data_IF_546243032635
#
_entry.id   IF_546243032635
#
_cell.length_a   1.000
_cell.length_b   1.000
_cell.length_c   1.000
_cell.angle_alpha   90.00
_cell.angle_beta   90.00
_cell.angle_gamma   90.00
#
_symmetry.space_group_name_H-M   'P 1'
#
loop_
_entity.id
_entity.type
_entity.pdbx_description
1 polymer ?
#
# COMPACT_ATOMS: atom_id res chain seq x y z
N UNK A 1 -12.80 8.31 3.99
CA UNK A 1 -12.68 6.90 4.23
C UNK A 1 -14.20 6.33 3.86
N UNK A 2 -14.50 6.82 5.33
CA UNK A 2 -16.02 6.31 5.30
C UNK A 2 -16.90 6.85 4.02
N UNK A 3 -16.82 8.06 4.35
CA UNK A 3 -17.87 8.85 3.11
C UNK A 3 -17.30 7.94 1.56
N UNK A 4 -16.38 7.76 0.97
CA UNK A 4 -15.85 7.01 -0.38
C UNK A 4 -16.17 5.42 -0.21
N UNK A 5 -16.31 5.04 1.17
CA UNK A 5 -16.92 3.59 1.71
C UNK A 5 -18.20 3.53 1.48
N UNK A 6 -19.26 4.52 2.03
CA UNK A 6 -20.70 4.72 1.51
C UNK A 6 -20.94 5.08 0.37
N UNK A 7 -20.20 5.86 -0.70
CA UNK A 7 -20.70 6.09 -1.75
C UNK A 7 -19.92 4.57 -2.94
N UNK A 8 -19.16 3.86 -2.67
CA UNK A 8 -18.63 3.18 -3.16
C UNK A 8 -19.86 1.71 -2.95
N UNK A 9 -19.85 1.61 -1.15
CA UNK A 9 -21.14 0.81 -1.58
C UNK A 9 -22.70 0.67 -2.03
N UNK A 10 -23.07 2.17 -2.14
CA UNK A 10 -24.01 2.64 -2.86
C UNK A 10 -24.13 2.20 -4.55
N UNK A 11 -22.94 2.50 -4.67
CA UNK A 11 -22.57 2.36 -6.31
C UNK A 11 -22.64 0.92 -6.34
N UNK A 12 -22.16 -0.09 -6.03
CA UNK A 12 -21.91 -1.30 -6.23
C UNK A 12 -23.56 -2.12 -5.60
N UNK A 13 -24.23 -1.41 -4.83
CA UNK A 13 -25.67 -1.71 -4.35
C UNK A 13 -26.29 -1.64 -5.86
N UNK A 14 -26.10 0.26 -6.05
CA UNK A 14 -27.51 0.24 -7.21
C UNK A 14 -26.56 -0.87 -8.82
N UNK A 15 -25.30 -0.73 -9.22
CA UNK A 15 -24.88 -1.89 -10.01
C UNK A 15 -25.51 -3.15 -9.86
N UNK A 16 -25.27 -3.86 -8.91
CA UNK A 16 -26.01 -5.03 -8.42
C UNK A 16 -27.58 -5.51 -8.45
N UNK A 17 -28.28 -3.62 -7.59
CA UNK A 17 -29.75 -4.25 -8.40
C UNK A 17 -29.95 -3.77 -9.38
N UNK A 18 -29.22 -3.01 -10.74
CA UNK A 18 -29.46 -2.67 -11.80
C UNK A 18 -28.96 -4.58 -12.92
N UNK A 19 -27.96 -5.13 -12.35
CA UNK A 19 -28.16 -6.22 -12.93
C UNK A 19 -29.74 -7.18 -12.53
N UNK A 20 -29.85 -6.93 -11.51
CA UNK A 20 -31.07 -8.22 -10.94
C UNK A 20 -32.25 -7.45 -11.61
N UNK A 21 -32.56 -6.41 -11.91
CA UNK A 21 -33.59 -5.72 -12.20
C UNK A 21 -33.97 -5.32 -14.18
N UNK A 22 -32.34 -5.83 -14.72
CA UNK A 22 -32.53 -6.01 -16.10
C UNK A 22 -32.65 -7.41 -16.31
N UNK A 23 -32.89 -8.37 -15.60
CA UNK A 23 -33.45 -9.61 -16.14
C UNK A 23 -31.81 -10.70 -16.78
N UNK A 24 -30.47 -10.03 -16.46
CA UNK A 24 -29.58 -10.55 -17.20
C UNK A 24 -29.64 -12.10 -16.03
N UNK A 25 -30.15 -13.39 -16.73
CA UNK A 25 -29.92 -14.38 -16.00
C UNK A 25 -28.35 -14.57 -15.86
N UNK A 26 -27.51 -13.64 -16.40
CA UNK A 26 -25.83 -13.73 -16.56
C UNK A 26 -25.07 -13.35 -15.15
N UNK A 27 -26.29 -12.87 -14.17
CA UNK A 27 -25.03 -12.27 -12.71
C UNK A 27 -24.09 -13.64 -12.23
N UNK A 28 -24.61 -15.11 -12.67
CA UNK A 28 -24.05 -16.21 -11.88
C UNK A 28 -22.87 -16.51 -13.06
N UNK A 29 -22.91 -16.23 -14.24
CA UNK A 29 -22.08 -16.50 -15.45
C UNK A 29 -21.09 -15.11 -15.13
N UNK A 30 -21.32 -13.65 -14.83
CA UNK A 30 -20.54 -13.12 -14.87
C UNK A 30 -19.40 -13.01 -13.34
N UNK A 31 -20.57 -13.52 -12.16
CA UNK A 31 -19.58 -14.11 -11.18
C UNK A 31 -18.73 -15.05 -10.93
N UNK A 32 -19.08 -16.11 -12.05
CA UNK A 32 -18.28 -17.45 -12.02
C UNK A 32 -17.16 -17.19 -13.43
N UNK A 33 -17.43 -16.09 -14.20
CA UNK A 33 -16.30 -15.37 -15.09
C UNK A 33 -15.31 -14.60 -14.40
N UNK A 34 -15.85 -14.00 -13.36
CA UNK A 34 -14.81 -12.92 -12.12
C UNK A 34 -13.74 -14.01 -11.55
N UNK A 35 -14.50 -15.08 -11.08
CA UNK A 35 -13.35 -16.18 -10.16
C UNK A 35 -12.51 -16.60 -10.95
N UNK A 36 -12.75 -17.20 -12.65
CA UNK A 36 -12.30 -18.37 -13.12
C UNK A 36 -11.32 -17.19 -13.95
N UNK A 37 -11.46 -15.81 -14.42
CA UNK A 37 -10.39 -15.40 -15.17
C UNK A 37 -8.79 -14.59 -14.22
N UNK A 38 -9.33 -14.29 -12.86
CA UNK A 38 -8.76 -13.68 -12.07
C UNK A 38 -8.43 -14.59 -10.54
N UNK A 39 -8.62 -15.87 -10.43
CA UNK A 39 -8.09 -16.57 -9.42
C UNK A 39 -8.05 -16.03 -7.88
N UNK A 40 -7.40 -14.83 -7.93
CA UNK A 40 -6.47 -14.21 -6.81
C UNK A 40 -7.83 -13.62 -6.55
N UNK A 41 -8.85 -13.53 -7.58
CA UNK A 41 -10.50 -12.91 -6.43
C UNK A 41 -11.16 -13.85 -5.66
N UNK A 42 -10.60 -15.30 -5.92
CA UNK A 42 -11.01 -16.54 -4.41
C UNK A 42 -10.89 -16.04 -3.43
N UNK A 43 -9.34 -15.03 -3.27
CA UNK A 43 -8.54 -15.30 -2.37
C UNK A 43 -9.38 -14.17 -1.21
N UNK A 44 -9.43 -13.11 -1.97
CA UNK A 44 -9.94 -11.80 -1.84
C UNK A 44 -11.28 -12.13 -1.23
N UNK A 45 -12.26 -12.86 -1.81
CA UNK A 45 -13.17 -13.32 -1.47
C UNK A 45 -13.34 -14.10 0.19
N UNK A 46 -12.62 -14.81 0.12
CA UNK A 46 -11.65 -15.58 1.42
C UNK A 46 -11.49 -14.72 2.27
N UNK A 47 -10.31 -13.93 2.35
CA UNK A 47 -9.99 -13.09 3.17
C UNK A 47 -10.89 -12.38 3.97
N UNK A 48 -12.29 -11.77 2.71
CA UNK A 48 -12.99 -10.88 3.80
C UNK A 48 -13.87 -11.67 4.46
N UNK A 49 -14.43 -12.58 3.97
CA UNK A 49 -15.51 -13.98 4.81
C UNK A 49 -14.43 -14.22 6.36
N UNK A 50 -13.35 -14.39 6.40
CA UNK A 50 -12.32 -14.52 6.80
C UNK A 50 -12.24 -13.68 8.36
N UNK A 51 -12.30 -12.03 7.59
CA UNK A 51 -12.20 -10.87 8.46
C UNK A 51 -13.54 -11.21 9.24
N UNK A 52 -14.57 -11.78 8.74
CA UNK A 52 -16.45 -11.02 9.35
C UNK A 52 -16.32 -12.27 10.52
N UNK A 53 -15.21 -13.47 10.43
CA UNK A 53 -15.57 -14.63 11.18
C UNK A 53 -14.75 -14.38 12.67
N UNK A 54 -13.72 -13.61 11.90
CA UNK A 54 -12.62 -13.42 13.37
C UNK A 54 -12.93 -12.00 13.92
N UNK A 55 -13.81 -11.15 13.14
CA UNK A 55 -14.34 -10.40 13.88
C UNK A 55 -15.42 -10.73 14.97
N UNK A 56 -16.48 -11.62 14.36
CA UNK A 56 -17.07 -12.40 15.48
C UNK A 56 -17.13 -13.19 16.79
N UNK A 57 -15.77 -13.81 16.67
CA UNK A 57 -14.73 -14.25 17.24
C UNK A 57 -13.78 -13.26 18.54
N UNK A 58 -13.73 -12.39 18.08
CA UNK A 58 -13.12 -11.29 19.02
C UNK A 58 -13.40 -10.79 20.41
N UNK A 59 -12.35 -10.85 21.31
CA UNK A 59 -13.45 -10.36 22.81
C UNK A 59 -13.85 -9.01 22.70
N UNK A 60 -13.18 -8.05 22.07
CA UNK A 60 -14.10 -6.72 22.04
C UNK A 60 -14.63 -6.45 20.50
N UNK A 61 -16.13 -6.96 20.27
CA UNK A 61 -16.56 -6.72 19.01
C UNK A 61 -16.56 -5.42 18.63
N UNK A 62 -17.35 -4.24 19.62
CA UNK A 62 -17.01 -3.08 19.39
C UNK A 62 -15.65 -2.58 18.53
N UNK A 63 -14.21 -2.73 19.22
CA UNK A 63 -13.48 -2.37 18.52
C UNK A 63 -13.19 -3.20 17.12
N UNK A 64 -13.51 -4.15 16.91
CA UNK A 64 -13.11 -5.25 16.27
C UNK A 64 -13.74 -5.07 15.16
N UNK A 65 -15.45 -3.68 14.86
CA UNK A 65 -16.42 -3.62 13.93
C UNK A 65 -15.50 -2.51 13.41
N UNK A 66 -15.63 -1.15 14.36
CA UNK A 66 -15.34 -0.10 14.25
C UNK A 66 -13.60 0.51 13.71
N UNK A 67 -13.01 -0.37 14.75
CA UNK A 67 -11.44 -0.17 15.18
C UNK A 67 -11.60 0.74 16.21
N UNK A 68 -10.10 1.19 16.62
CA UNK A 68 -9.58 1.85 17.50
C UNK A 68 -9.83 3.35 17.66
N UNK A 69 -10.08 4.23 18.31
CA UNK A 69 -9.83 5.57 18.28
C UNK A 69 -8.34 6.26 17.30
N UNK A 70 -8.60 6.61 16.43
CA UNK A 70 -7.70 7.13 15.52
C UNK A 70 -7.11 6.13 14.60
N UNK A 71 -7.74 5.36 14.71
CA UNK A 71 -6.72 3.99 13.60
C UNK A 71 -7.96 3.58 12.65
N UNK A 72 -9.31 3.23 13.38
CA UNK A 72 -10.68 3.03 12.41
C UNK A 72 -10.68 1.77 11.54
N UNK A 73 -9.62 0.99 12.06
CA UNK A 73 -9.40 0.12 10.79
C UNK A 73 -10.01 -1.35 11.15
N UNK A 74 -11.34 -1.44 11.47
CA UNK A 74 -12.35 -2.51 11.85
C UNK A 74 -13.25 -3.51 10.74
N UNK A 75 -13.80 -4.15 11.19
CA UNK A 75 -14.62 -4.72 9.60
C UNK A 75 -14.68 -3.75 8.80
N UNK A 76 -15.73 -2.67 9.34
CA UNK A 76 -16.64 -1.51 8.38
C UNK A 76 -15.71 -1.12 7.15
N UNK A 77 -14.33 -1.23 7.66
CA UNK A 77 -13.08 -0.13 6.45
C UNK A 77 -12.47 -1.55 6.12
N UNK A 78 -12.36 -2.66 6.29
CA UNK A 78 -12.27 -3.43 5.62
C UNK A 78 -12.78 -4.00 4.62
N UNK A 79 -15.17 -3.76 4.93
CA UNK A 79 -15.62 -3.69 3.86
C UNK A 79 -15.23 -2.35 3.18
N UNK A 80 -14.58 -1.29 3.43
CA UNK A 80 -15.01 -0.38 2.43
C UNK A 80 -13.62 -0.75 0.87
N UNK A 81 -12.50 -1.22 2.06
CA UNK A 81 -11.67 -1.67 0.90
C UNK A 81 -11.91 -2.54 0.00
N UNK A 82 -12.97 -3.92 0.28
CA UNK A 82 -13.84 -4.82 -0.69
C UNK A 82 -14.38 -4.10 -1.80
N UNK A 83 -15.26 -2.95 -1.13
CA UNK A 83 -16.43 -1.83 -2.20
C UNK A 83 -15.14 -1.05 -3.20
N UNK A 84 -13.82 -0.75 -2.61
CA UNK A 84 -13.01 0.18 -3.47
C UNK A 84 -12.47 -0.96 -4.40
N UNK A 85 -11.86 -2.00 -4.17
CA UNK A 85 -11.33 -2.91 -5.32
C UNK A 85 -12.35 -3.19 -6.18
N UNK A 86 -14.10 -3.82 -5.53
CA UNK A 86 -14.68 -4.00 -6.50
C UNK A 86 -14.94 -3.24 -7.65
N UNK A 87 -15.12 -1.65 -7.02
CA UNK A 87 -15.20 -0.81 -8.03
C UNK A 87 -14.49 -0.46 -8.91
N UNK A 88 -12.95 -0.58 -8.78
CA UNK A 88 -11.99 -0.60 -9.24
C UNK A 88 -11.72 -1.80 -10.72
N UNK A 89 -12.19 -2.54 -10.26
CA UNK A 89 -12.31 -3.85 -11.18
C UNK A 89 -13.16 -3.84 -12.04
N UNK A 90 -14.58 -3.04 -11.68
CA UNK A 90 -15.44 -2.56 -12.65
C UNK A 90 -15.10 -2.11 -13.61
N UNK A 91 -14.19 -1.36 -13.68
CA UNK A 91 -13.60 0.05 -14.65
C UNK A 91 -12.09 -0.76 -15.60
N UNK A 92 -12.83 -1.74 -16.61
CA UNK A 92 -12.35 -2.32 -17.69
C UNK A 92 -11.53 -1.41 -18.58
N UNK A 93 -12.02 -0.21 -18.97
CA UNK A 93 -11.39 0.67 -20.10
C UNK A 93 -10.50 1.22 -19.95
N UNK A 94 -9.28 1.55 -20.45
CA UNK A 94 -7.90 2.12 -20.32
C UNK A 94 -8.07 3.17 -20.08
N UNK A 95 -8.33 3.98 -20.87
CA UNK A 95 -8.78 5.51 -20.85
C UNK A 95 -9.49 5.74 -19.38
N UNK A 96 -10.35 4.87 -18.74
CA UNK A 96 -10.70 5.56 -17.55
C UNK A 96 -9.85 5.17 -16.27
N UNK A 97 -9.16 3.78 -16.38
CA UNK A 97 -7.94 3.90 -15.57
C UNK A 97 -6.70 4.67 -16.14
N UNK A 98 -6.38 5.28 -17.11
CA UNK A 98 -5.78 6.46 -17.21
C UNK A 98 -6.13 7.79 -16.63
N UNK A 99 -7.51 7.86 -16.82
CA UNK A 99 -8.26 9.36 -15.80
C UNK A 99 -7.90 9.25 -14.92
N UNK A 100 -7.81 8.06 -14.26
CA UNK A 100 -7.85 7.90 -12.49
C UNK A 100 -6.67 7.99 -11.91
N UNK A 101 -5.20 7.71 -12.79
CA UNK A 101 -3.62 7.90 -12.98
C UNK A 101 -3.49 9.53 -13.18
N UNK A 102 -4.24 10.18 -13.59
CA UNK A 102 -3.98 11.46 -14.03
C UNK A 102 -4.51 12.09 -12.91
N UNK A 103 -5.62 12.13 -12.52
CA UNK A 103 -6.41 12.67 -11.36
C UNK A 103 -5.40 12.32 -10.13
N UNK A 104 -4.89 11.23 -9.85
CA UNK A 104 -4.21 10.84 -8.49
C UNK A 104 -2.65 11.24 -8.85
N UNK A 105 -1.84 11.41 -9.95
CA UNK A 105 -0.90 12.51 -10.37
C UNK A 105 -0.99 13.90 -9.56
N UNK A 106 -2.09 14.33 -10.21
CA UNK A 106 -2.19 15.82 -10.12
C UNK A 106 -2.72 16.08 -8.32
N UNK A 107 -3.54 15.20 -7.88
CA UNK A 107 -3.58 15.27 -6.19
C UNK A 107 -1.86 14.87 -5.43
N UNK A 108 -1.30 14.24 -5.90
CA UNK A 108 -0.06 13.93 -5.42
C UNK A 108 0.90 15.10 -5.96
N UNK A 109 1.15 15.49 -6.72
CA UNK A 109 1.99 16.78 -7.06
C UNK A 109 1.05 17.75 -5.76
N UNK A 110 0.00 18.48 -5.85
CA UNK A 110 -0.61 19.18 -4.66
C UNK A 110 0.18 18.85 -3.37
N UNK A 111 -0.19 17.82 -2.97
CA UNK A 111 0.41 16.98 -1.64
C UNK A 111 2.16 17.17 -1.85
N UNK A 112 2.47 17.13 -2.44
CA UNK A 112 4.28 17.40 -2.67
C UNK A 112 4.10 18.37 -2.43
N UNK A 113 3.54 19.17 -2.42
CA UNK A 113 3.91 20.94 -2.76
C UNK A 113 3.46 21.24 -1.24
N UNK A 114 2.64 20.80 -0.60
CA UNK A 114 1.88 21.29 0.85
C UNK A 114 3.13 20.43 1.61
N UNK A 115 3.94 19.45 1.14
CA UNK A 115 4.74 18.85 2.48
C UNK A 115 5.99 19.90 2.23
N UNK A 116 6.47 20.39 1.05
CA UNK A 116 7.53 21.14 1.02
C UNK A 116 7.27 22.55 1.67
N UNK A 117 6.17 23.13 1.36
CA UNK A 117 5.60 24.74 1.90
C UNK A 117 5.58 24.23 3.85
N UNK A 118 5.31 22.74 3.85
CA UNK A 118 5.36 22.67 5.16
C UNK A 118 6.76 22.81 6.08
N UNK A 119 7.44 22.00 5.41
CA UNK A 119 8.53 21.59 5.97
C UNK A 119 9.93 22.96 5.81
N UNK A 120 9.15 24.01 5.00
CA UNK A 120 10.04 25.09 4.97
C UNK A 120 9.51 25.88 5.86
N UNK A 121 8.05 25.64 6.98
CA UNK A 121 7.62 26.97 7.91
C UNK A 121 6.83 27.90 6.55
N UNK A 122 6.88 28.08 5.37
CA UNK A 122 6.28 28.91 4.59
C UNK A 122 4.81 28.99 4.62
N UNK A 123 4.49 28.15 4.53
CA UNK A 123 2.97 27.62 5.28
C UNK A 123 2.47 27.71 7.12
N UNK A 124 2.12 28.79 7.55
CA UNK A 124 1.90 28.34 8.72
C UNK A 124 0.44 26.92 9.15
N UNK A 125 0.83 26.01 8.43
CA UNK A 125 -0.06 25.29 8.40
C UNK A 125 -0.47 23.76 9.24
N UNK A 126 0.38 24.13 10.54
CA UNK A 126 0.74 23.66 11.74
C UNK A 126 -0.77 23.63 12.32
N UNK A 127 -1.73 24.21 12.23
CA UNK A 127 -2.75 24.90 12.89
C UNK A 127 -4.11 23.61 12.37
N UNK A 128 -3.61 23.12 11.01
CA UNK A 128 -4.46 23.02 9.81
C UNK A 128 -4.20 20.78 9.81
N UNK A 129 -2.80 20.98 9.83
CA UNK A 129 -2.06 19.83 9.85
C UNK A 129 -1.32 19.62 11.21
N UNK A 130 -2.41 18.58 12.41
CA UNK A 130 -1.43 18.21 13.23
C UNK A 130 -0.43 17.75 13.48
N UNK A 131 0.14 17.34 12.08
CA UNK A 131 1.50 16.15 12.23
C UNK A 131 2.40 17.00 11.44
N UNK A 132 3.70 17.13 11.92
CA UNK A 132 4.57 17.55 10.91
C UNK A 132 5.18 16.61 9.62
N UNK A 133 5.45 17.37 8.45
CA UNK A 133 5.62 15.81 7.33
C UNK A 133 4.64 14.83 6.89
N UNK A 134 3.00 15.18 7.43
CA UNK A 134 2.69 14.11 7.12
C UNK A 134 1.28 14.90 6.01
N UNK A 135 1.24 16.12 5.55
CA UNK A 135 0.38 16.90 5.37
C UNK A 135 -1.09 16.44 5.69
N UNK A 136 -1.83 16.29 5.18
CA UNK A 136 -3.22 15.63 5.09
C UNK A 136 -3.50 14.05 5.82
N UNK A 137 -2.56 13.62 6.04
CA UNK A 137 -2.17 12.06 6.46
C UNK A 137 -1.39 12.23 7.92
N UNK A 138 -2.25 11.63 8.96
CA UNK A 138 -1.72 11.38 10.88
C UNK A 138 -0.47 11.14 10.91
N UNK A 139 0.39 10.53 10.21
CA UNK A 139 1.72 10.32 10.41
C UNK A 139 2.59 10.39 8.85
N UNK A 140 3.57 10.56 9.08
CA UNK A 140 4.45 10.88 7.72
C UNK A 140 4.82 9.84 7.53
N UNK A 141 4.94 8.57 8.24
CA UNK A 141 4.72 7.12 7.02
C UNK A 141 3.81 6.76 6.04
N UNK A 142 2.77 7.11 6.81
CA UNK A 142 1.17 6.85 5.93
C UNK A 142 1.70 7.70 4.48
N UNK A 143 2.26 9.41 4.58
CA UNK A 143 2.57 10.07 3.44
C UNK A 143 3.35 9.18 2.31
N UNK A 144 4.92 8.78 3.32
CA UNK A 144 5.52 8.58 2.49
C UNK A 144 4.91 6.83 1.83
N UNK A 145 3.73 6.13 2.05
CA UNK A 145 3.13 5.17 1.22
C UNK A 145 1.96 5.37 0.17
N UNK A 146 1.73 6.94 0.59
CA UNK A 146 1.27 7.39 -0.86
C UNK A 146 2.27 7.81 -2.07
N UNK A 147 3.27 8.79 -1.40
CA UNK A 147 4.44 9.08 -2.27
C UNK A 147 4.55 7.98 -2.94
N UNK A 148 4.86 6.91 -2.44
CA UNK A 148 5.43 5.63 -2.76
C UNK A 148 4.52 4.98 -4.10
N UNK A 149 3.40 5.03 -4.18
CA UNK A 149 2.42 4.68 -5.24
C UNK A 149 2.42 5.84 -5.98
N UNK A 150 2.44 7.16 -5.74
CA UNK A 150 2.81 8.26 -6.20
C UNK A 150 3.51 8.10 -7.66
N UNK A 151 4.74 7.61 -7.30
CA UNK A 151 6.11 7.25 -8.23
C UNK A 151 5.68 6.53 -9.09
N UNK A 152 4.82 5.22 -8.51
CA UNK A 152 4.92 3.81 -9.85
C UNK A 152 3.53 4.67 -10.41
N UNK A 153 2.75 5.78 -10.23
CA UNK A 153 1.62 6.42 -11.37
C UNK A 153 2.13 7.17 -12.26
N UNK A 154 3.03 7.80 -11.72
CA UNK A 154 4.04 8.86 -12.47
C UNK A 154 4.94 8.09 -13.48
N UNK A 155 5.53 6.80 -13.10
CA UNK A 155 6.03 6.16 -14.02
C UNK A 155 5.44 5.41 -15.17
N UNK A 156 4.35 4.58 -14.90
CA UNK A 156 2.81 4.10 -15.50
C UNK A 156 2.33 5.22 -16.87
N UNK A 157 2.04 6.54 -15.88
CA UNK A 157 2.02 7.55 -17.23
C UNK A 157 3.23 7.71 -17.71
N UNK A 158 4.43 7.72 -17.75
CA UNK A 158 5.59 8.03 -18.64
C UNK A 158 5.59 6.71 -19.72
N UNK A 159 5.86 5.55 -19.05
CA UNK A 159 5.84 4.10 -20.01
C UNK A 159 4.46 4.38 -20.89
N UNK A 160 3.32 4.54 -20.76
CA UNK A 160 2.18 4.53 -21.36
C UNK A 160 1.98 5.54 -22.80
N UNK A 161 2.40 6.85 -22.53
CA UNK A 161 2.60 7.90 -23.02
C UNK A 161 3.45 7.46 -24.36
N UNK A 162 3.03 8.40 -25.44
CA UNK A 162 3.83 8.32 -27.03
C UNK A 162 3.50 9.98 -26.83
N UNK A 163 3.22 10.19 -26.41
CA UNK A 163 3.33 12.08 -26.88
C UNK A 163 4.49 12.43 -25.68
N UNK A 164 5.74 13.38 -26.51
CA UNK A 164 6.09 13.61 -26.49
C UNK A 164 6.52 15.00 -25.06
N UNK A 165 6.02 15.78 -25.10
CA UNK A 165 5.16 16.75 -24.33
C UNK A 165 5.04 16.25 -22.79
N UNK A 166 3.86 15.01 -23.12
CA UNK A 166 3.37 14.56 -21.75
C UNK A 166 4.72 13.16 -20.88
N UNK A 167 5.23 12.92 -21.72
CA UNK A 167 6.91 12.14 -21.07
C UNK A 167 7.34 12.82 -20.54
N UNK A 168 8.07 14.13 -21.09
CA UNK A 168 8.78 14.84 -20.10
C UNK A 168 8.01 15.43 -18.72
N UNK A 169 6.56 15.74 -19.16
CA UNK A 169 5.79 15.97 -17.41
C UNK A 169 5.52 15.53 -16.74
N UNK A 170 5.94 14.11 -16.85
CA UNK A 170 5.59 12.27 -16.25
C UNK A 170 6.83 12.22 -15.82
N UNK A 171 7.88 12.37 -16.30
CA UNK A 171 9.21 12.62 -16.44
C UNK A 171 9.58 13.42 -15.00
N UNK A 172 9.49 14.49 -15.21
CA UNK A 172 9.89 15.50 -14.64
C UNK A 172 8.79 15.15 -12.77
N UNK A 173 7.07 15.08 -12.90
CA UNK A 173 6.42 14.37 -11.86
C UNK A 173 6.93 13.08 -11.08
N UNK A 174 7.69 12.32 -11.99
CA UNK A 174 8.40 11.06 -11.08
C UNK A 174 9.22 11.51 -10.05
N UNK A 175 10.52 12.59 -10.75
CA UNK A 175 11.41 13.40 -9.81
C UNK A 175 10.53 13.94 -8.91
N UNK A 176 9.91 14.62 -8.84
CA UNK A 176 9.14 15.42 -7.86
C UNK A 176 8.67 14.75 -7.06
N UNK A 177 7.98 13.62 -7.48
CA UNK A 177 7.36 12.68 -6.15
C UNK A 177 8.72 12.25 -5.80
N UNK A 178 9.76 11.42 -5.92
CA UNK A 178 10.80 10.97 -5.43
C UNK A 178 11.50 11.94 -4.56
N UNK A 179 11.75 12.79 -5.15
CA UNK A 179 12.26 14.30 -4.16
C UNK A 179 11.17 14.62 -2.60
N UNK A 180 10.24 13.99 -2.92
CA UNK A 180 9.36 14.47 -1.98
C UNK A 180 9.54 13.57 -0.70
N UNK A 181 9.64 11.63 -1.52
CA UNK A 181 9.47 10.76 -0.58
C UNK A 181 10.54 10.84 0.03
N UNK A 182 12.23 11.28 -0.46
CA UNK A 182 13.43 11.44 -0.07
C UNK A 182 13.81 12.81 1.04
N UNK A 183 12.60 13.82 1.03
CA UNK A 183 12.44 14.98 1.92
C UNK A 183 11.34 14.29 3.55
N UNK A 184 10.23 13.37 3.00
CA UNK A 184 9.37 12.59 3.82
C UNK A 184 10.65 11.97 4.77
N UNK A 185 11.34 11.42 4.18
CA UNK A 185 12.14 10.22 4.85
C UNK A 185 11.78 8.79 5.17
N UNK A 186 10.65 8.58 4.69
CA UNK A 186 10.18 7.12 4.99
C UNK A 186 10.76 6.09 4.25
N UNK A 187 11.95 5.37 4.99
CA UNK A 187 12.55 4.17 3.82
C UNK A 187 12.15 3.03 3.82
N UNK A 188 11.22 2.93 4.44
CA UNK A 188 10.19 1.54 4.10
C UNK A 188 9.20 1.81 2.82
N UNK A 189 8.84 3.33 2.55
CA UNK A 189 8.37 3.59 1.13
C UNK A 189 9.37 3.84 0.23
N UNK A 190 10.27 4.24 0.35
CA UNK A 190 11.53 4.34 -0.63
C UNK A 190 12.06 2.77 -1.33
N UNK A 191 12.27 1.73 -0.73
CA UNK A 191 12.49 0.74 -0.72
C UNK A 191 11.06 0.08 -1.65
N UNK A 192 9.89 0.04 -1.08
CA UNK A 192 9.03 0.02 -1.55
C UNK A 192 8.73 0.56 -2.98
N UNK A 193 8.68 1.98 -3.14
CA UNK A 193 8.82 2.35 -4.50
C UNK A 193 10.34 1.92 -5.17
N UNK A 194 11.67 1.55 -4.45
CA UNK A 194 12.18 1.10 -5.62
C UNK A 194 12.36 -0.08 -6.38
N UNK A 195 11.55 -1.02 -5.42
CA UNK A 195 10.95 -2.57 -6.19
C UNK A 195 9.84 -2.47 -6.84
N UNK A 196 8.98 -2.32 -6.64
CA UNK A 196 8.04 -1.13 -7.70
C UNK A 196 8.15 -0.53 -9.01
N UNK A 197 9.37 -0.01 -8.94
CA UNK A 197 9.94 0.60 -10.61
C UNK A 197 10.80 -0.24 -11.36
N UNK A 198 11.62 -0.97 -10.28
CA UNK A 198 12.41 -2.37 -11.05
C UNK A 198 10.73 -3.15 -11.84
N UNK A 199 10.22 -3.60 -11.26
CA UNK A 199 9.01 -4.30 -11.11
C UNK A 199 8.70 -3.83 -12.66
N UNK A 200 8.17 -2.93 -12.65
CA UNK A 200 6.82 -2.20 -13.68
C UNK A 200 8.24 -2.33 -14.68
N UNK A 201 9.81 -1.53 -14.99
CA UNK A 201 10.44 -1.73 -15.87
C UNK A 201 10.88 -3.07 -16.06
N UNK A 202 10.63 -3.96 -15.65
CA UNK A 202 10.95 -5.79 -16.52
C UNK A 202 9.77 -5.66 -17.14
N UNK A 203 8.33 -5.79 -16.76
CA UNK A 203 7.10 -5.84 -16.74
C UNK A 203 6.98 -5.12 -18.87
N UNK A 204 7.38 -4.03 -18.27
CA UNK A 204 7.11 -3.11 -19.39
C UNK A 204 8.32 -3.71 -20.63
N UNK A 205 9.42 -4.14 -20.30
CA UNK A 205 10.19 -4.69 -21.30
C UNK A 205 9.74 -6.11 -21.84
N UNK A 206 9.52 -6.79 -21.16
CA UNK A 206 8.51 -8.07 -21.43
C UNK A 206 7.79 -7.97 -22.41
N UNK A 207 7.28 -6.85 -22.29
CA UNK A 207 5.52 -6.68 -23.33
C UNK A 207 6.06 -6.03 -24.33
N UNK A 208 6.32 -4.64 -24.11
CA UNK A 208 6.91 -4.10 -25.78
C UNK A 208 8.44 -4.28 -26.11
N UNK A 209 9.40 -4.84 -25.44
CA UNK A 209 10.87 -5.35 -26.15
C UNK A 209 11.81 -3.94 -26.04
N UNK A 210 10.79 -2.80 -25.59
CA UNK A 210 11.69 -1.07 -25.27
C UNK A 210 12.51 -0.90 -24.12
N UNK A 211 13.76 -1.66 -24.24
CA UNK A 211 14.59 -1.18 -23.13
C UNK A 211 15.10 0.52 -22.77
N UNK A 212 15.02 1.23 -24.03
CA UNK A 212 14.89 2.42 -23.96
C UNK A 212 14.60 3.45 -22.70
N UNK A 213 12.86 3.28 -23.44
CA UNK A 213 12.14 3.94 -23.17
C UNK A 213 12.05 3.93 -21.08
N UNK A 214 12.81 2.72 -20.52
CA UNK A 214 13.14 2.37 -18.84
C UNK A 214 14.30 3.03 -18.32
N UNK A 215 14.83 3.51 -19.62
CA UNK A 215 16.29 4.27 -18.89
C UNK A 215 16.01 5.83 -17.81
N UNK A 216 15.10 6.22 -18.69
CA UNK A 216 14.64 7.51 -17.96
C UNK A 216 14.49 7.57 -16.41
N UNK A 217 12.86 6.16 -16.19
CA UNK A 217 12.95 6.07 -14.85
C UNK A 217 13.95 5.25 -13.71
N UNK A 218 14.96 4.85 -14.58
CA UNK A 218 16.16 4.32 -13.44
C UNK A 218 17.15 5.34 -13.58
N UNK A 219 17.20 6.25 -14.37
CA UNK A 219 18.50 6.80 -14.28
C UNK A 219 17.70 8.46 -12.83
N UNK A 220 16.45 9.10 -13.33
CA UNK A 220 15.96 9.45 -12.10
C UNK A 220 15.95 8.90 -10.45
N UNK A 221 15.90 7.67 -11.10
CA UNK A 221 15.84 6.72 -9.69
C UNK A 221 16.99 6.97 -9.02
N UNK A 222 18.34 6.75 -9.64
CA UNK A 222 19.46 6.51 -9.44
C UNK A 222 20.13 7.76 -9.05
N UNK A 223 20.37 9.14 -9.53
CA UNK A 223 20.41 10.03 -9.80
C UNK A 223 20.08 11.06 -8.31
N UNK A 224 18.44 11.08 -8.12
CA UNK A 224 18.26 11.33 -6.77
C UNK A 224 18.40 11.16 -5.51
N UNK A 225 18.76 9.30 -5.75
CA UNK A 225 19.07 8.75 -4.72
C UNK A 225 20.81 8.79 -4.44
N UNK A 226 21.51 9.30 -5.12
CA UNK A 226 22.82 9.90 -5.21
C UNK A 226 22.97 10.82 -4.37
N UNK A 227 22.06 12.44 -4.99
CA UNK A 227 22.22 13.53 -4.45
C UNK A 227 21.62 13.54 -2.80
N UNK A 228 20.74 12.51 -2.98
CA UNK A 228 19.74 12.24 -1.20
C UNK A 228 21.54 11.75 -0.31
N UNK A 229 22.17 10.41 -0.93
CA UNK A 229 23.14 10.27 -0.32
C UNK A 229 24.53 10.82 -0.02
N UNK A 230 24.28 12.12 -0.81
CA UNK A 230 25.41 13.31 -0.93
C UNK A 230 25.17 13.98 0.31
N UNK A 231 23.89 13.93 0.94
CA UNK A 231 23.43 15.39 2.31
C UNK A 231 22.69 16.70 1.38
N UNK A 232 22.44 16.42 0.23
CA UNK A 232 22.35 17.81 -0.53
C UNK A 232 20.69 17.68 -0.20
N UNK A 233 20.11 16.95 -0.46
CA UNK A 233 18.68 16.93 -0.21
C UNK A 233 18.43 17.07 0.99
N UNK A 234 17.85 18.39 1.68
CA UNK A 234 17.67 18.12 3.34
C UNK A 234 16.37 17.02 3.38
N UNK A 235 16.59 16.35 5.03
CA UNK A 235 15.34 15.42 4.87
C UNK A 235 15.24 16.08 6.19
N UNK A 236 13.67 16.03 6.72
CA UNK A 236 12.82 16.54 7.41
C UNK A 236 13.21 16.07 9.00
N UNK A 237 13.99 14.59 9.12
CA UNK A 237 14.38 14.36 10.79
C UNK A 237 16.38 14.53 10.58
N UNK A 238 16.47 15.66 9.84
CA UNK A 238 17.94 15.33 9.76
C UNK A 238 18.62 13.99 9.40
N UNK A 239 18.03 13.25 8.58
CA UNK A 239 18.66 12.03 8.40
C UNK A 239 18.77 11.87 6.55
N UNK A 240 19.46 11.06 6.30
CA UNK A 240 19.72 11.36 4.63
C UNK A 240 19.85 9.65 4.14
N UNK A 241 19.36 9.52 2.91
CA UNK A 241 19.35 7.85 2.87
C UNK A 241 20.69 7.24 2.82
N UNK A 242 21.87 7.86 3.04
CA UNK A 242 22.94 7.09 3.36
C UNK A 242 23.12 6.75 4.69
N UNK A 243 22.45 7.92 5.75
CA UNK A 243 22.43 7.48 7.13
C UNK A 243 21.16 5.81 7.26
N UNK A 244 20.04 6.34 6.48
CA UNK A 244 19.20 5.34 6.59
C UNK A 244 19.62 3.86 6.18
N UNK A 245 20.53 3.72 4.98
CA UNK A 245 20.90 2.45 4.50
C UNK A 245 21.89 2.11 5.64
N UNK A 246 23.30 2.67 5.93
CA UNK A 246 23.78 2.50 7.52
C UNK A 246 23.29 1.98 8.35
N UNK A 247 22.26 2.13 8.80
CA UNK A 247 21.41 2.02 9.96
C UNK A 247 20.86 0.55 9.32
N UNK A 248 19.84 0.45 8.10
CA UNK A 248 19.23 -0.46 7.89
C UNK A 248 20.47 -2.14 7.94
N UNK A 249 21.86 -1.42 7.09
CA UNK A 249 22.81 -2.72 7.20
C UNK A 249 23.21 -3.19 8.68
N UNK A 250 23.65 -2.04 8.98
CA UNK A 250 23.87 -2.49 10.59
C UNK A 250 22.68 -3.52 11.55
N UNK A 251 21.50 -2.90 11.13
CA UNK A 251 19.96 -3.57 11.75
C UNK A 251 19.88 -5.14 11.18
N UNK A 252 20.34 -5.17 9.85
CA UNK A 252 20.26 -6.34 9.41
C UNK A 252 21.77 -7.48 10.16
N UNK A 253 22.97 -6.82 10.21
CA UNK A 253 23.83 -7.62 10.60
C UNK A 253 23.73 -8.33 12.14
N UNK A 254 23.31 -6.95 12.82
CA UNK A 254 22.69 -7.22 14.53
C UNK A 254 21.61 -8.52 14.25
N UNK A 255 20.51 -8.84 13.72
CA UNK A 255 19.89 -9.46 13.77
C UNK A 255 20.19 -10.87 13.02
N UNK A 256 21.17 -10.98 11.85
CA UNK A 256 21.80 -12.25 11.91
C UNK A 256 22.45 -12.91 12.43
N UNK A 257 23.69 -11.81 13.53
CA UNK A 257 24.34 -12.59 14.04
C UNK A 257 24.10 -12.84 15.75
N UNK A 258 22.23 -12.54 15.62
CA UNK A 258 21.94 -12.71 17.16
C UNK A 258 23.05 -11.63 18.42
N UNK A 259 23.39 -10.80 17.93
CA UNK A 259 23.65 -9.62 18.60
C UNK A 259 23.03 -9.11 19.62
N UNK A 260 23.40 -8.73 21.02
CA UNK A 260 22.41 -8.26 21.91
C UNK A 260 21.71 -7.25 21.70
N UNK A 261 22.20 -6.10 20.45
CA UNK A 261 21.15 -5.13 20.31
C UNK A 261 20.15 -5.90 19.13
N UNK A 262 20.05 -6.54 18.76
CA UNK A 262 19.38 -7.31 17.68
C UNK A 262 18.03 -6.83 18.15
N UNK A 263 17.23 -6.34 18.98
CA UNK A 263 16.69 -6.54 19.65
C UNK A 263 15.64 -4.70 19.34
N UNK A 264 16.94 -4.17 19.73
CA UNK A 264 16.98 -2.31 18.82
C UNK A 264 16.91 -2.42 17.66
N UNK A 265 17.14 -2.98 16.90
CA UNK A 265 16.54 -3.31 15.42
C UNK A 265 15.14 -2.72 14.37
N UNK A 266 15.63 -2.24 13.36
CA UNK A 266 14.46 -1.15 13.12
C UNK A 266 13.52 -0.57 13.70
N UNK A 267 14.83 0.99 14.98
CA UNK A 267 13.82 1.44 16.04
C UNK A 267 13.28 0.98 16.35
N UNK A 268 13.31 -0.36 16.87
CA UNK A 268 12.80 -1.30 18.03
C UNK A 268 11.34 -2.05 17.28
N UNK A 269 11.75 -2.23 16.36
CA UNK A 269 10.22 -2.72 15.67
C UNK A 269 10.80 -4.68 15.66
N UNK A 270 12.05 -4.49 15.77
CA UNK A 270 12.18 -6.13 15.61
C UNK A 270 11.86 -6.67 17.49
N UNK A 271 11.90 -6.30 18.21
CA UNK A 271 11.43 -6.49 19.77
C UNK A 271 9.89 -6.61 19.67
N UNK A 272 9.53 -5.74 18.82
CA UNK A 272 7.94 -5.49 18.61
C UNK A 272 7.34 -6.98 17.60
N UNK A 273 8.28 -7.18 16.84
CA UNK A 273 8.25 -8.21 15.88
C UNK A 273 7.85 -9.34 16.36
N UNK A 274 9.19 -9.94 17.05
CA UNK A 274 9.31 -10.85 18.36
C UNK A 274 8.06 -11.24 19.16
N UNK A 275 7.48 -10.23 19.90
CA UNK A 275 6.49 -10.08 20.78
C UNK A 275 5.13 -10.09 19.80
N UNK A 276 5.00 -10.20 18.69
CA UNK A 276 3.98 -10.39 18.32
C UNK A 276 3.52 -11.87 17.58
N UNK A 277 4.84 -12.42 17.45
CA UNK A 277 5.51 -13.55 16.70
C UNK A 277 4.98 -14.39 18.04
N UNK A 278 5.40 -14.23 19.33
CA UNK A 278 4.90 -14.95 20.61
C UNK A 278 3.40 -15.21 20.87
N UNK A 279 2.79 -14.60 20.82
CA UNK A 279 0.98 -14.12 20.28
C UNK A 279 0.57 -15.30 19.41
N UNK A 280 1.19 -15.66 18.28
CA UNK A 280 0.60 -16.09 17.47
C UNK A 280 -0.06 -17.74 17.46
N UNK A 281 1.04 -18.43 18.44
CA UNK A 281 0.49 -19.92 19.33
C UNK A 281 -0.50 -19.65 19.96
N UNK A 282 -1.37 -18.68 20.16
CA UNK A 282 -2.08 -18.58 21.68
C UNK A 282 -3.43 -18.49 20.61
N UNK A 283 -3.35 -17.86 19.31
CA UNK A 283 -4.61 -18.25 18.40
C UNK A 283 -4.49 -18.31 17.06
N UNK A 284 -3.63 -19.37 17.37
CA UNK A 284 -3.13 -19.69 15.20
C UNK A 284 -4.13 -19.14 14.09
N UNK A 285 -5.35 -20.04 14.80
CA UNK A 285 -6.50 -20.17 13.44
C UNK A 285 -7.20 -18.70 13.06
N UNK A 286 -7.77 -17.87 14.28
CA UNK A 286 -8.96 -16.92 14.00
C UNK A 286 -7.68 -15.35 14.63
N UNK A 287 -6.68 -15.88 14.76
CA UNK A 287 -6.09 -14.38 15.73
C UNK A 287 -7.26 -13.90 16.78
N UNK A 288 -6.48 -12.54 17.48
CA UNK A 288 -7.79 -11.68 18.36
C UNK A 288 -8.54 -10.96 17.61
N UNK A 289 -8.38 -10.89 16.34
CA UNK A 289 -9.90 -10.21 15.23
C UNK A 289 -8.84 -8.72 15.08
N UNK A 290 -9.56 -7.88 14.07
CA UNK A 290 -9.15 -6.49 13.58
C UNK A 290 -8.81 -5.74 14.99
N UNK A 291 -7.79 -5.15 15.11
CA UNK A 291 -7.68 -3.75 15.84
C UNK A 291 -7.58 -4.35 17.71
N UNK A 292 -7.47 -5.48 18.14
CA UNK A 292 -7.54 -6.09 19.31
C UNK A 292 -6.06 -5.52 20.07
N UNK A 293 -5.19 -5.72 19.28
CA UNK A 293 -3.50 -5.69 20.08
C UNK A 293 -3.42 -5.03 21.11
N UNK A 294 -4.11 -3.70 21.34
CA UNK A 294 -4.22 -3.14 22.47
C UNK A 294 -4.19 -3.69 23.50
N UNK A 295 -5.94 -4.00 23.83
CA UNK A 295 -6.15 -5.17 24.79
C UNK A 295 -5.49 -5.79 24.92
N UNK A 296 -4.48 -7.05 24.42
CA UNK A 296 -3.71 -7.86 24.95
C UNK A 296 -2.68 -7.47 25.01
N UNK A 297 -2.23 -6.44 24.45
CA UNK A 297 -0.71 -5.49 24.69
C UNK A 297 -0.39 -4.81 26.57
N UNK A 298 -1.78 -4.21 27.00
CA UNK A 298 -1.94 -3.87 27.94
C UNK A 298 -1.25 -4.51 29.19
N UNK A 299 -1.99 -5.77 28.96
CA UNK A 299 -1.84 -7.22 29.71
C UNK A 299 -0.11 -7.74 29.89
N UNK A 300 0.55 -8.11 28.72
CA UNK A 300 1.26 -9.32 28.77
C UNK A 300 2.70 -8.60 28.18
N UNK A 301 2.43 -7.63 27.63
CA UNK A 301 3.49 -6.76 26.89
C UNK A 301 3.89 -5.12 28.11
N UNK A 302 3.16 -4.92 28.96
CA UNK A 302 3.26 -3.59 29.40
C UNK A 302 4.52 -2.90 30.13
N UNK A 303 5.42 -3.35 29.99
CA UNK A 303 7.00 -3.18 30.40
C UNK A 303 7.51 -3.07 29.01
N UNK A 304 7.48 -3.66 28.26
CA UNK A 304 8.29 -3.61 26.79
C UNK A 304 7.72 -2.71 25.52
N UNK A 305 6.19 -2.24 25.79
CA UNK A 305 5.65 -1.73 24.50
C UNK A 305 4.80 -0.03 25.16
N UNK A 306 5.56 0.04 26.33
CA UNK A 306 4.78 1.55 27.40
C UNK A 306 5.12 2.76 26.82
N UNK A 307 5.65 2.87 25.31
CA UNK A 307 5.68 3.97 24.61
C UNK A 307 4.33 4.15 23.26
N UNK A 308 2.91 3.30 23.95
CA UNK A 308 1.81 3.30 22.85
C UNK A 308 2.00 2.50 21.82
N UNK A 309 2.67 1.87 21.61
CA UNK A 309 2.64 0.84 19.83
C UNK A 309 0.96 -0.12 19.84
N UNK A 310 0.41 0.31 19.29
CA UNK A 310 -0.87 -0.40 18.89
C UNK A 310 -0.68 -1.49 17.86
N UNK A 311 0.23 -1.53 17.09
CA UNK A 311 0.69 -2.19 15.83
C UNK A 311 1.81 -2.74 15.61
N UNK A 312 2.65 -3.90 14.86
CA UNK A 312 3.24 -4.44 14.58
C UNK A 312 4.40 -4.03 13.87
N UNK A 313 4.30 -2.91 13.25
CA UNK A 313 4.78 -1.81 12.14
C UNK A 313 5.29 -2.89 11.23
N UNK A 314 4.22 -3.42 11.12
CA UNK A 314 4.55 -4.57 9.39
C UNK A 314 3.03 -5.50 9.25
N UNK A 315 2.75 -5.09 8.20
CA UNK A 315 1.44 -5.27 7.77
C UNK A 315 0.72 -7.04 7.75
N UNK A 316 1.80 -7.66 7.31
CA UNK A 316 1.87 -9.12 7.09
C UNK A 316 1.98 -9.61 8.67
N UNK A 317 2.44 -9.25 9.42
CA UNK A 317 2.43 -9.95 10.79
C UNK A 317 1.11 -9.19 11.82
N UNK A 318 1.06 -7.90 10.80
CA UNK A 318 -0.41 -7.50 11.50
C UNK A 318 -1.55 -8.74 11.25
N UNK A 319 -1.92 -9.13 9.80
CA UNK A 319 -2.89 -9.95 9.54
C UNK A 319 -2.45 -11.30 10.31
N UNK A 320 -1.44 -11.87 10.81
CA UNK A 320 -1.10 -13.39 11.22
C UNK A 320 -1.91 -12.59 12.83
N UNK A 321 -1.70 -11.66 13.41
CA UNK A 321 -2.18 -11.34 14.46
C UNK A 321 -4.09 -11.13 15.01
N UNK A 322 -4.24 -10.49 13.87
CA UNK A 322 -5.45 -10.12 14.07
C UNK A 322 -6.58 -10.91 13.18
N UNK A 323 -5.90 -11.62 12.44
CA UNK A 323 -6.76 -13.03 11.54
C UNK A 323 -6.04 -14.33 11.40
N UNK A 324 -5.28 -14.55 12.68
CA UNK A 324 -4.33 -15.85 12.39
C UNK A 324 -3.40 -16.05 11.03
N UNK A 325 -2.92 -17.05 10.94
CA UNK A 325 -2.54 -17.84 10.04
C UNK A 325 -2.90 -18.18 8.36
N UNK A 326 -4.53 -18.70 8.63
CA UNK A 326 -5.38 -18.73 7.18
C UNK A 326 -5.33 -17.01 6.70
N UNK A 327 -5.56 -16.22 7.50
CA UNK A 327 -5.73 -14.87 7.17
C UNK A 327 -4.44 -14.39 6.44
N UNK A 328 -3.49 -14.54 6.70
CA UNK A 328 -1.96 -14.62 6.12
C UNK A 328 -1.98 -14.95 4.81
N UNK A 329 -2.49 -16.29 4.83
CA UNK A 329 -2.53 -17.39 3.59
C UNK A 329 -3.20 -16.57 2.76
N UNK A 330 -4.35 -16.35 3.14
CA UNK A 330 -5.19 -15.78 1.86
C UNK A 330 -5.06 -14.19 1.41
N UNK A 331 -4.36 -13.55 2.34
CA UNK A 331 -3.94 -12.02 1.47
C UNK A 331 -2.67 -11.97 0.95
N UNK A 332 -1.65 -13.20 1.07
CA UNK A 332 -0.22 -13.68 0.17
C UNK A 332 -0.91 -14.49 -0.94
N UNK A 333 -2.00 -15.23 -0.69
CA UNK A 333 -2.37 -16.12 -1.36
C UNK A 333 -3.11 -15.35 -2.50
N UNK A 334 -3.58 -14.36 -2.47
CA UNK A 334 -4.33 -13.25 -3.31
C UNK A 334 -3.10 -12.18 -3.95
N UNK A 335 -2.15 -11.99 -3.44
CA UNK A 335 -1.02 -11.56 -3.62
C UNK A 335 -0.15 -12.33 -4.79
N UNK A 336 0.19 -13.03 -4.27
CA UNK A 336 0.99 -14.11 -5.20
C UNK A 336 0.25 -14.34 -6.64
N UNK A 337 -1.04 -15.47 -6.28
CA UNK A 337 -1.40 -15.57 -7.50
C UNK A 337 -2.06 -14.31 -8.41
N UNK A 338 -2.18 -12.76 -7.91
CA UNK A 338 -2.31 -12.36 -8.76
C UNK A 338 -0.93 -11.69 -10.23
N UNK A 339 0.26 -11.87 -9.08
CA UNK A 339 1.51 -11.83 -10.08
C UNK A 339 1.49 -12.37 -10.81
N UNK A 340 1.98 -13.87 -10.37
CA UNK A 340 1.61 -15.49 -11.37
C UNK A 340 1.21 -14.82 -12.76
N UNK A 341 -0.73 -14.50 -12.44
CA UNK A 341 -1.47 -14.51 -13.33
C UNK A 341 -0.70 -13.51 -14.34
N UNK A 342 -0.49 -12.18 -14.09
CA UNK A 342 -0.03 -11.12 -14.78
C UNK A 342 1.47 -11.51 -15.43
N UNK A 343 2.49 -12.36 -14.74
CA UNK A 343 3.74 -12.40 -15.59
C UNK A 343 3.11 -13.58 -16.48
N UNK A 344 2.14 -14.68 -16.23
CA UNK A 344 1.94 -15.62 -17.35
C UNK A 344 1.32 -14.74 -19.04
N UNK A 345 0.73 -13.56 -18.51
CA UNK A 345 -0.17 -12.74 -19.81
C UNK A 345 0.22 -11.96 -20.09
N UNK A 346 1.70 -11.18 -19.26
CA UNK A 346 2.48 -10.49 -19.45
C UNK A 346 1.97 -9.55 -21.30
N UNK A 347 2.79 -10.13 -22.24
CA UNK A 347 2.59 -9.95 -23.53
C UNK A 347 1.54 -9.74 -24.03
N UNK A 348 0.12 -9.87 -23.37
CA UNK A 348 -1.20 -9.42 -23.73
C UNK A 348 -2.01 -8.52 -23.16
N UNK A 349 -1.13 -7.80 -21.09
CA UNK A 349 -1.52 -6.75 -20.47
C UNK A 349 -1.26 -5.55 -21.63
N UNK A 350 -2.52 -4.78 -21.30
CA UNK A 350 -2.37 -2.93 -21.63
C UNK A 350 -1.36 -2.43 -20.52
N UNK A 351 -0.29 -1.44 -21.14
CA UNK A 351 0.55 -0.40 -20.55
C UNK A 351 -0.20 -0.08 -18.89
N UNK A 352 -1.15 0.45 -18.92
CA UNK A 352 -2.01 0.74 -17.71
C UNK A 352 -2.18 -0.10 -16.39
N UNK A 353 -2.56 -1.61 -17.32
CA UNK A 353 -2.71 -2.92 -16.08
C UNK A 353 -1.23 -3.25 -15.56
N UNK A 354 0.01 -3.09 -16.44
CA UNK A 354 0.90 -3.33 -15.77
C UNK A 354 1.23 -2.37 -14.68
N UNK A 355 0.92 -1.13 -15.32
CA UNK A 355 1.40 0.27 -13.97
C UNK A 355 0.46 0.50 -12.59
N UNK A 356 -0.74 -0.17 -12.80
CA UNK A 356 -1.46 -0.78 -11.47
C UNK A 356 -1.23 -1.74 -11.29
N UNK A 357 -0.30 -3.05 -11.40
CA UNK A 357 0.26 -3.92 -10.51
C UNK A 357 1.62 -3.26 -9.73
N UNK A 358 2.25 -2.62 -10.37
CA UNK A 358 3.88 -1.86 -10.05
C UNK A 358 3.42 -1.18 -8.88
N UNK A 359 1.92 -0.08 -9.11
CA UNK A 359 1.63 0.34 -7.89
C UNK A 359 0.94 -0.72 -6.47
N UNK A 360 0.51 -1.49 -6.57
CA UNK A 360 0.04 -2.68 -5.75
C UNK A 360 1.67 -3.53 -5.09
N UNK A 361 2.34 -3.56 -6.12
CA UNK A 361 3.55 -4.15 -5.69
C UNK A 361 4.36 -3.47 -4.83
N UNK A 362 4.35 -2.37 -5.42
CA UNK A 362 5.34 -0.85 -4.33
C UNK A 362 4.89 -1.29 -2.88
N UNK A 363 3.42 -0.90 -3.05
CA UNK A 363 2.77 -1.00 -1.76
C UNK A 363 3.12 -2.06 -0.68
N UNK A 364 3.23 -3.26 -1.24
CA UNK A 364 3.23 -4.53 -0.93
C UNK A 364 4.46 -4.63 -0.22
N UNK A 365 5.63 -4.25 -0.74
CA UNK A 365 6.88 -4.39 -0.24
C UNK A 365 6.92 -3.28 1.01
N UNK A 366 6.40 -1.79 0.56
CA UNK A 366 6.34 -1.15 1.55
C UNK A 366 6.44 -1.78 2.81
N UNK A 367 4.76 -2.42 2.79
CA UNK A 367 4.03 -3.02 3.86
C UNK A 367 4.86 -4.09 5.05
N UNK A 368 6.00 -4.40 4.21
CA UNK A 368 7.23 -4.86 5.04
C UNK A 368 7.53 -4.20 6.52
N UNK A 369 7.12 -3.01 6.09
CA UNK A 369 7.91 -2.03 6.84
C UNK A 369 6.94 -1.10 7.45
N UNK A 370 5.13 -1.25 7.36
CA UNK A 370 4.56 -0.54 7.94
C UNK A 370 3.18 -1.30 8.42
N UNK A 371 2.26 -0.54 8.74
CA UNK A 371 1.10 -1.20 8.74
C UNK A 371 0.01 -0.50 7.54
N UNK A 372 -1.32 -1.73 7.52
CA UNK A 372 -2.83 -0.95 7.12
C UNK A 372 -3.02 0.18 7.55
N UNK A 373 -3.56 1.21 6.75
CA UNK A 373 -4.39 1.89 7.09
C UNK A 373 -5.05 2.83 6.32
N UNK A 374 -6.45 3.39 6.99
CA UNK A 374 -7.51 4.37 6.18
C UNK A 374 -7.27 5.33 5.26
N UNK A 375 -5.71 5.60 5.63
CA UNK A 375 -5.11 6.76 4.99
C UNK A 375 -4.92 6.39 3.22
N UNK A 376 -4.36 5.10 3.39
CA UNK A 376 -3.24 4.10 2.30
C UNK A 376 -3.65 3.55 1.45
N UNK A 377 -4.31 2.27 2.13
CA UNK A 377 -4.77 1.38 2.31
C UNK A 377 -5.91 0.94 0.91
N UNK A 378 -6.88 2.02 0.78
CA UNK A 378 -8.04 2.13 0.16
C UNK A 378 -7.41 2.60 -1.50
N UNK A 379 -5.86 2.88 -1.43
CA UNK A 379 -5.24 3.17 -2.70
C UNK A 379 -4.42 2.26 -3.61
N UNK A 380 -4.11 1.55 -2.72
CA UNK A 380 -3.47 0.20 -2.89
C UNK A 380 -5.01 -0.87 -3.33
N UNK A 381 -6.11 -1.00 -2.77
CA UNK A 381 -7.00 -1.67 -2.90
C UNK A 381 -7.64 -1.51 -4.50
N UNK A 382 -7.70 -0.08 -4.80
CA UNK A 382 -7.94 0.59 -6.03
C UNK A 382 -7.13 0.18 -7.02
N UNK A 383 -5.43 0.18 -6.70
CA UNK A 383 -4.97 -0.22 -8.02
C UNK A 383 -4.79 -1.48 -7.96
N UNK A 384 -5.12 -2.44 -6.98
CA UNK A 384 -5.52 -4.09 -6.94
C UNK A 384 -6.65 -4.39 -8.00
N UNK A 385 -7.43 -3.29 -7.78
CA UNK A 385 -8.40 -4.24 -8.54
C UNK A 385 -8.11 -3.52 -9.78
N UNK A 386 -7.63 -2.24 -10.27
CA UNK A 386 -7.34 -2.31 -11.71
C UNK A 386 -6.47 -2.98 -12.35
N UNK A 387 -5.94 -4.22 -11.41
CA UNK A 387 -5.05 -4.94 -11.80
C UNK A 387 -5.79 -6.19 -13.01
N UNK A 388 -7.04 -6.04 -12.93
CA UNK A 388 -8.12 -6.60 -13.16
C UNK A 388 -8.43 -6.45 -14.84
N UNK A 389 -8.61 -7.61 -15.77
CA UNK A 389 -8.25 -7.51 -17.26
C UNK A 389 -9.16 -6.80 -18.04
N UNK A 390 -9.19 -5.96 -19.14
CA UNK A 390 -9.42 -5.37 -20.33
C UNK A 390 -9.65 -6.67 -20.73
N UNK A 391 -11.17 -6.93 -21.34
CA UNK A 391 -11.92 -7.56 -22.38
C UNK A 391 -10.97 -7.63 -23.80
#
# INVERSE_FOLDING_TARGET
VLLMGVLTFEFLTAYFIGMILTRSNNWKNELFEFIKREPWNVFFLMLFVWIIICTMHSNNKYISIFGTEYRYEGLVTYCCYAAVYMCAHIVKEAKYRKCIFNRYAVTAVILGICLLLQDNHLLYMHKIFVYDRATVFSQFNHFGYYLNMSILVMTGLFLTSDVKKNEIMYAAGMAFQLFCLLVNNTFGAYLGSMFGVIAVCIMYVVRTNNIKKILVPIIIYISLSAVSMSGIIPSSSGQNLKVNLSTFSHDVNAVVSDAEDADGAGTGRMRLWKACLKMIPESPILGYGPEQLNEKYAGELGGVLAGGTDRPENEYIQYMVFMGIPGLVMYMGALISMMICQLKKIKKMELITIASAGCALAYAAGACFGNSMYYTTPYFYMFLGMTARTI
#
